data_IF_735466626952
#
_entry.id   IF_735466626952
#
_cell.length_a   1.000
_cell.length_b   1.000
_cell.length_c   1.000
_cell.angle_alpha   90.00
_cell.angle_beta   90.00
_cell.angle_gamma   90.00
#
_symmetry.space_group_name_H-M   'P 1'
#
loop_
_entity.id
_entity.type
_entity.pdbx_description
1 polymer ?
#
# COMPACT_ATOMS: atom_id res chain seq x y z
N UNK A 1 6.28 19.67 -3.18
CA UNK A 1 6.06 18.80 -3.03
C UNK A 1 6.19 17.86 -3.88
N UNK A 2 5.83 16.45 -2.49
CA UNK A 2 6.16 15.08 -3.14
C UNK A 2 5.42 14.50 -2.61
N UNK A 3 4.73 13.50 -3.47
CA UNK A 3 3.71 12.18 -3.04
C UNK A 3 4.84 11.10 -2.71
N UNK A 4 4.63 10.68 -1.33
CA UNK A 4 5.26 9.89 -1.17
C UNK A 4 5.03 8.04 -0.43
N UNK A 5 5.05 7.35 -0.54
CA UNK A 5 4.74 6.20 -0.35
C UNK A 5 6.07 5.58 0.26
N UNK A 6 6.77 5.97 0.65
CA UNK A 6 8.04 5.43 1.67
C UNK A 6 8.12 5.98 3.03
N UNK A 7 7.91 4.68 4.19
CA UNK A 7 8.09 5.01 5.21
C UNK A 7 9.03 5.43 6.29
N UNK A 8 9.98 5.43 5.42
CA UNK A 8 11.09 6.10 5.91
C UNK A 8 11.18 8.06 5.49
N UNK A 9 10.32 8.36 5.53
CA UNK A 9 9.87 10.16 5.18
C UNK A 9 9.53 10.34 6.70
N UNK A 10 8.71 9.28 7.22
CA UNK A 10 8.38 9.68 9.17
C UNK A 10 9.27 10.05 10.26
N UNK A 11 10.20 9.56 10.24
CA UNK A 11 11.54 10.26 10.70
C UNK A 11 11.50 11.94 10.21
N UNK A 12 11.80 12.12 9.10
CA UNK A 12 11.67 13.67 8.66
C UNK A 12 10.66 14.33 9.03
N UNK A 13 9.36 14.17 9.07
CA UNK A 13 8.01 14.78 9.66
C UNK A 13 8.44 14.46 10.74
N UNK A 14 8.77 13.86 11.95
CA UNK A 14 8.85 13.89 13.27
C UNK A 14 9.59 14.98 14.09
N UNK A 15 11.03 14.82 13.17
CA UNK A 15 11.82 16.22 13.21
C UNK A 15 11.53 17.35 12.93
N UNK A 16 10.38 17.63 12.22
CA UNK A 16 9.83 19.07 11.80
C UNK A 16 10.48 19.39 10.20
N UNK A 17 11.41 18.13 9.66
CA UNK A 17 12.10 18.42 8.23
C UNK A 17 11.24 18.73 7.31
N UNK A 18 10.07 18.15 7.44
CA UNK A 18 8.79 18.34 5.89
C UNK A 18 7.20 17.88 7.04
N UNK A 19 7.06 18.52 6.30
CA UNK A 19 5.79 18.84 6.82
C UNK A 19 4.33 17.78 6.02
N UNK A 20 3.73 17.30 6.34
CA UNK A 20 2.41 16.36 6.20
C UNK A 20 1.68 17.13 5.61
N UNK A 21 1.18 17.33 4.20
CA UNK A 21 0.03 18.08 4.21
C UNK A 21 -1.50 17.48 4.02
N UNK A 22 -1.59 15.79 3.56
CA UNK A 22 -2.51 14.78 3.88
C UNK A 22 -1.84 13.48 3.52
N UNK A 23 -2.52 12.45 3.98
CA UNK A 23 -2.61 11.21 4.11
C UNK A 23 -3.19 10.40 2.63
N UNK A 24 -2.67 9.39 2.07
CA UNK A 24 -3.18 8.84 1.13
C UNK A 24 -4.78 7.84 1.25
N UNK A 25 -4.13 7.24 2.40
CA UNK A 25 -5.00 5.73 3.26
C UNK A 25 -6.17 6.33 3.21
N UNK A 26 -7.55 5.74 3.59
CA UNK A 26 -8.60 5.77 3.69
C UNK A 26 -8.88 6.01 5.16
N UNK A 27 -7.72 6.33 5.70
CA UNK A 27 -7.20 6.71 7.44
C UNK A 27 -6.68 7.64 7.36
N UNK A 28 -6.50 8.53 8.75
CA UNK A 28 -5.41 9.14 8.99
C UNK A 28 -4.18 8.71 9.41
N UNK A 29 -3.08 8.62 9.63
CA UNK A 29 -1.93 8.56 10.07
C UNK A 29 -2.12 8.58 11.86
N UNK A 30 -2.13 7.06 12.52
CA UNK A 30 -2.05 7.28 13.99
C UNK A 30 -0.92 8.03 14.84
N UNK A 31 0.26 8.50 14.34
CA UNK A 31 1.29 9.19 14.75
C UNK A 31 0.74 10.70 14.25
N UNK A 32 0.03 11.47 13.13
CA UNK A 32 -0.33 12.31 12.77
C UNK A 32 -1.96 12.66 12.57
N UNK A 33 -2.59 12.07 13.79
CA UNK A 33 -3.94 12.55 13.77
C UNK A 33 -4.64 13.90 13.52
N UNK A 34 -3.71 14.72 13.50
CA UNK A 34 -4.17 16.18 12.65
C UNK A 34 -4.04 16.08 11.26
N UNK A 35 -3.23 15.39 10.50
CA UNK A 35 -3.18 15.29 8.85
C UNK A 35 -4.55 14.48 8.28
N UNK A 36 -4.76 15.25 7.63
CA UNK A 36 -6.50 15.10 6.79
C UNK A 36 -5.75 13.84 5.99
N UNK A 37 -7.00 12.96 5.01
CA UNK A 37 -6.88 12.24 4.26
C UNK A 37 -7.22 12.94 3.22
N UNK A 38 -6.72 12.95 2.21
CA UNK A 38 -6.95 13.31 0.29
C UNK A 38 -8.28 13.35 0.72
N UNK A 39 -9.35 12.42 1.05
CA UNK A 39 -10.71 12.33 0.71
C UNK A 39 -11.53 13.64 1.44
N UNK A 40 -11.38 13.40 3.25
CA UNK A 40 -11.55 14.32 3.82
C UNK A 40 -11.39 16.07 2.97
N UNK A 41 -9.90 16.26 2.32
CA UNK A 41 -10.37 17.59 1.33
C UNK A 41 -10.80 17.64 0.34
N UNK A 42 -11.80 16.68 0.26
CA UNK A 42 -12.51 16.31 -1.13
C UNK A 42 -11.97 16.24 -2.65
N UNK A 43 -10.50 15.47 -2.57
CA UNK A 43 -9.93 15.58 -3.34
C UNK A 43 -9.97 13.78 -4.43
N UNK A 44 -10.91 14.22 -5.24
CA UNK A 44 -11.08 12.68 -6.20
C UNK A 44 -9.96 12.02 -6.87
N UNK A 45 -9.02 11.17 -6.18
CA UNK A 45 -8.02 10.27 -7.19
C UNK A 45 -8.47 9.66 -8.31
N UNK A 46 -9.52 9.69 -8.43
CA UNK A 46 -10.12 9.12 -10.04
C UNK A 46 -9.55 7.35 -10.26
N UNK A 47 -9.95 6.63 -9.03
CA UNK A 47 -9.48 4.99 -9.31
C UNK A 47 -8.09 4.80 -8.54
N UNK A 48 -7.17 6.37 -8.50
CA UNK A 48 -5.77 6.02 -8.18
C UNK A 48 -6.14 5.18 -6.89
N UNK A 49 -5.22 3.95 -6.88
CA UNK A 49 -5.01 2.62 -5.63
C UNK A 49 -4.76 3.86 -4.16
N UNK A 50 -5.00 3.80 -3.42
CA UNK A 50 -5.70 5.31 -2.72
C UNK A 50 -4.13 4.43 -1.35
N UNK A 51 -3.71 2.83 -1.90
CA UNK A 51 -2.73 2.14 -0.79
C UNK A 51 -1.47 1.47 -1.64
N UNK A 52 -0.32 1.50 -1.69
CA UNK A 52 0.83 1.11 -1.28
C UNK A 52 0.18 -0.76 -1.10
N UNK A 53 0.90 -1.82 -1.39
CA UNK A 53 0.95 -3.08 -1.25
C UNK A 53 1.76 -3.41 -1.14
N UNK A 54 2.36 -4.22 -0.55
CA UNK A 54 3.49 -5.58 -0.97
C UNK A 54 2.92 -7.27 -1.01
N UNK A 55 3.34 -7.63 -2.00
CA UNK A 55 2.97 -8.89 -2.59
C UNK A 55 4.17 -10.26 -2.66
N UNK A 56 3.27 -11.13 -2.46
CA UNK A 56 4.60 -12.69 -2.56
C UNK A 56 4.29 -13.13 -3.81
N UNK A 57 5.14 -13.54 -4.64
CA UNK A 57 4.76 -14.08 -6.25
C UNK A 57 5.83 -15.10 -6.00
N UNK A 58 5.05 -16.18 -6.75
CA UNK A 58 5.38 -17.63 -6.94
C UNK A 58 5.27 -18.12 -8.88
N UNK A 59 6.00 -18.80 -9.28
CA UNK A 59 6.38 -19.72 -10.66
C UNK A 59 4.53 -19.71 -10.70
N UNK A 60 4.24 -19.40 -12.02
CA UNK A 60 2.40 -19.34 -12.52
C UNK A 60 2.14 -20.47 -12.07
N UNK A 61 2.85 -22.04 -12.52
CA UNK A 61 2.38 -23.32 -12.20
C UNK A 61 2.10 -23.86 -10.90
N UNK A 62 2.76 -22.76 -9.56
CA UNK A 62 2.83 -22.75 -8.25
C UNK A 62 1.12 -24.11 -7.75
N UNK A 63 1.60 -25.23 -7.45
CA UNK A 63 0.30 -25.95 -6.88
C UNK A 63 -0.48 -25.04 -5.74
N UNK A 64 -1.73 -25.07 -5.55
CA UNK A 64 -2.70 -24.18 -5.34
C UNK A 64 -2.83 -24.45 -3.68
N UNK A 65 -2.40 -26.50 -3.49
CA UNK A 65 -2.33 -26.18 -1.61
C UNK A 65 -1.14 -25.36 -1.06
N UNK A 66 0.41 -24.98 -2.28
CA UNK A 66 1.61 -24.45 -1.74
C UNK A 66 1.18 -22.60 -1.49
N UNK A 67 0.46 -22.01 -2.32
CA UNK A 67 -0.67 -21.26 -2.49
C UNK A 67 -1.45 -20.85 -1.05
N UNK A 68 -2.26 -21.31 -0.57
CA UNK A 68 -3.11 -21.82 0.28
C UNK A 68 -2.27 -21.84 1.90
N UNK A 69 -1.44 -22.65 1.96
CA UNK A 69 -0.68 -22.89 2.76
C UNK A 69 0.24 -21.28 2.92
N UNK A 70 1.00 -20.55 2.16
CA UNK A 70 1.60 -19.61 2.45
C UNK A 70 0.98 -18.43 2.76
N UNK A 71 -0.80 -18.63 2.11
CA UNK A 71 -1.38 -17.35 2.87
C UNK A 71 -1.69 -17.53 4.02
N UNK A 72 -1.98 -18.86 4.12
CA UNK A 72 -2.37 -18.93 6.47
C UNK A 72 -1.06 -18.21 7.29
N UNK A 73 -0.11 -19.32 6.66
CA UNK A 73 1.09 -18.83 7.47
C UNK A 73 1.48 -17.50 7.30
N UNK A 74 1.01 -16.49 6.42
CA UNK A 74 1.61 -15.09 6.09
C UNK A 74 0.45 -14.33 6.89
N UNK A 75 -1.07 -15.04 7.37
CA UNK A 75 -2.12 -14.03 7.73
C UNK A 75 -1.86 -14.46 9.07
N UNK A 76 -1.22 -16.10 9.81
CA UNK A 76 -1.11 -16.00 10.94
C UNK A 76 -0.04 -15.61 11.84
N UNK A 77 1.20 -14.85 11.26
CA UNK A 77 2.10 -14.00 11.11
C UNK A 77 1.84 -12.88 11.05
N UNK A 78 0.76 -12.12 10.71
CA UNK A 78 0.20 -10.92 10.65
C UNK A 78 -0.44 -10.96 11.98
N UNK A 79 -1.16 -11.90 12.07
CA UNK A 79 -2.13 -11.56 13.52
C UNK A 79 -1.28 -11.66 14.85
N UNK A 80 0.01 -11.92 14.64
CA UNK A 80 1.13 -11.77 15.84
C UNK A 80 1.13 -10.39 16.54
N UNK A 81 0.73 -9.59 17.75
CA UNK A 81 0.82 -8.38 18.38
C UNK A 81 2.76 -7.74 18.25
N UNK A 82 3.74 -8.49 18.04
CA UNK A 82 4.87 -8.44 17.78
C UNK A 82 5.65 -8.03 16.96
N UNK A 83 5.04 -8.47 15.30
CA UNK A 83 5.28 -8.55 14.20
C UNK A 83 4.42 -7.13 13.60
N UNK A 84 3.34 -7.03 14.28
CA UNK A 84 2.09 -6.03 13.80
C UNK A 84 2.72 -4.44 14.55
N UNK A 85 3.42 -4.62 15.65
CA UNK A 85 4.16 -3.45 16.34
C UNK A 85 5.41 -3.26 15.46
N UNK A 86 5.86 -4.22 15.29
CA UNK A 86 7.24 -3.90 13.95
C UNK A 86 6.88 -3.18 13.20
N UNK A 87 6.68 -3.54 12.18
CA UNK A 87 5.18 -3.21 10.81
C UNK A 87 5.02 -1.79 11.09
N UNK A 88 4.42 -1.85 11.84
CA UNK A 88 3.83 0.09 12.58
C UNK A 88 4.57 0.62 12.84
N UNK A 89 5.80 0.52 13.49
CA UNK A 89 7.08 1.50 13.67
C UNK A 89 7.86 1.58 12.36
N UNK A 90 7.31 0.75 11.65
CA UNK A 90 7.84 0.79 9.73
C UNK A 90 7.61 1.64 9.16
N UNK A 91 6.23 2.31 9.92
CA UNK A 91 5.12 3.06 8.87
C UNK A 91 4.19 1.92 7.82
N UNK A 92 4.54 0.89 8.04
CA UNK A 92 3.20 -0.34 7.95
C UNK A 92 2.30 -0.59 8.45
N UNK A 93 1.30 -0.73 7.48
CA UNK A 93 -0.38 -0.88 8.21
C UNK A 93 -0.46 -2.44 7.41
N UNK A 94 -0.33 -3.23 8.78
CA UNK A 94 -0.68 -4.59 8.45
C UNK A 94 -2.29 -4.81 7.95
N UNK A 95 -2.55 -5.54 6.56
CA UNK A 95 -3.93 -5.60 5.79
C UNK A 95 -3.25 -6.55 5.05
N UNK A 96 -3.58 -7.74 5.86
CA UNK A 96 -3.52 -9.10 5.37
C UNK A 96 -4.72 -9.89 4.41
N UNK A 97 -4.38 -10.15 3.32
CA UNK A 97 -5.68 -10.41 2.44
C UNK A 97 -5.22 -11.78 1.48
N UNK A 98 -6.36 -12.39 1.59
CA UNK A 98 -6.08 -13.66 1.00
C UNK A 98 -6.27 -13.47 -0.73
N UNK A 99 -5.37 -14.49 -1.12
CA UNK A 99 -4.49 -14.31 -2.39
C UNK A 99 -5.98 -14.76 -3.78
N UNK A 100 -7.20 -14.82 -2.90
CA UNK A 100 -8.06 -14.86 -4.17
C UNK A 100 -8.96 -13.58 -4.21
N UNK A 101 -8.59 -12.90 -3.42
CA UNK A 101 -8.79 -10.69 -3.01
C UNK A 101 -7.69 -10.07 -3.74
N UNK A 102 -6.65 -10.61 -3.46
CA UNK A 102 -5.46 -9.76 -4.28
C UNK A 102 -5.10 -9.52 -5.47
N UNK A 103 -5.55 -10.92 -6.06
CA UNK A 103 -5.15 -11.45 -7.53
C UNK A 103 -6.14 -10.16 -8.60
N UNK A 104 -7.42 -9.82 -8.23
CA UNK A 104 -8.17 -9.05 -8.67
C UNK A 104 -7.70 -7.25 -8.19
N UNK A 105 -7.72 -7.35 -7.50
CA UNK A 105 -6.79 -6.02 -6.65
C UNK A 105 -5.68 -5.73 -7.64
N UNK A 106 -4.56 -6.75 -7.62
CA UNK A 106 -3.45 -6.70 -8.64
C UNK A 106 -3.69 -6.02 -9.51
N UNK A 107 -5.05 -6.95 -10.65
CA UNK A 107 -5.35 -6.48 -11.78
C UNK A 107 -5.83 -5.21 -12.31
N UNK A 108 -6.77 -4.76 -12.02
CA UNK A 108 -7.26 -3.56 -11.70
C UNK A 108 -5.85 -2.41 -11.41
N UNK A 109 -5.26 -2.02 -10.61
CA UNK A 109 -4.31 -1.77 -10.43
C UNK A 109 -3.29 -1.54 -11.85
N UNK A 110 -3.03 -2.42 -11.87
CA UNK A 110 -2.32 -2.91 -13.16
C UNK A 110 -3.07 -2.09 -14.84
N UNK A 111 -4.46 -2.29 -14.76
CA UNK A 111 -5.38 -2.01 -15.86
C UNK A 111 -4.82 -0.39 -15.79
N UNK A 112 -5.09 0.17 -14.34
CA UNK A 112 -5.21 1.70 -14.05
C UNK A 112 -4.28 2.29 -14.35
N UNK A 113 -3.09 1.77 -14.06
CA UNK A 113 -1.61 2.48 -14.62
C UNK A 113 -1.29 2.51 -15.93
N UNK A 114 -1.79 1.21 -16.54
CA UNK A 114 -1.51 0.98 -17.98
C UNK A 114 -2.34 2.05 -18.73
N UNK A 115 -3.53 2.12 -17.86
CA UNK A 115 -4.36 3.23 -18.88
C UNK A 115 -3.79 4.86 -18.74
N UNK A 116 -3.15 5.23 -17.62
CA UNK A 116 -2.80 6.23 -16.61
C UNK A 116 -1.45 6.54 -17.87
N UNK A 117 -0.48 5.72 -17.58
CA UNK A 117 0.68 5.64 -18.74
C UNK A 117 0.96 6.22 -20.27
N UNK A 118 -0.52 5.17 -21.04
CA UNK A 118 -0.71 5.73 -22.14
C UNK A 118 -1.46 7.23 -21.91
N UNK A 119 -2.25 7.70 -20.91
CA UNK A 119 -3.15 8.64 -21.06
C UNK A 119 -1.72 10.31 -20.95
N UNK A 120 -1.01 9.54 -20.31
CA UNK A 120 0.47 10.71 -19.84
C UNK A 120 1.06 10.60 -20.75
N UNK A 121 1.25 9.86 -21.97
CA UNK A 121 2.19 9.68 -23.36
C UNK A 121 3.76 9.19 -22.57
N UNK A 122 4.09 8.42 -21.14
CA UNK A 122 4.86 7.64 -20.93
C UNK A 122 4.97 7.04 -21.17
N UNK A 123 6.83 6.74 -21.86
CA UNK A 123 7.28 5.45 -22.36
C UNK A 123 7.98 5.15 -21.28
N UNK A 124 7.70 3.32 -20.88
CA UNK A 124 8.87 3.04 -20.29
C UNK A 124 9.96 2.14 -20.89
N UNK A 125 11.32 2.85 -21.07
CA UNK A 125 12.31 2.14 -21.76
C UNK A 125 12.96 0.72 -21.15
N UNK A 126 12.66 -0.50 -21.65
CA UNK A 126 13.27 -1.57 -21.70
C UNK A 126 14.11 -1.79 -21.53
#
# INVERSE_FOLDING_TARGET
IALVFDPFILPQVRAGKVTAAAALGGRRHPEFPDVPTIEELGIDLQGFSKRSWFGMFGPKDLPREVVERLNTEIERIGRDPEVNRKLLALGLFPDFQPAAQFGPQLANDMAYFAGLLKQLDIKLDN
#
